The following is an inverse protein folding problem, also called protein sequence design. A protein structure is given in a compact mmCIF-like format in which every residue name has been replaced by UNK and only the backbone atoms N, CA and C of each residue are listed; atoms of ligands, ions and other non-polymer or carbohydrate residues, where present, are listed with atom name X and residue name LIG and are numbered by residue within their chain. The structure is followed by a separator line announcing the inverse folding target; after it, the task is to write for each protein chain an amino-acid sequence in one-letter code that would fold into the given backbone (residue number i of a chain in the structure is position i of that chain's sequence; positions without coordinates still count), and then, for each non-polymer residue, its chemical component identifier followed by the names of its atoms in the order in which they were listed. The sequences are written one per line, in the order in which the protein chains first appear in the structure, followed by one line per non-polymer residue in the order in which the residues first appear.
data_IF_951223795467
#
_entry.id   IF_951223795467
#
_cell.length_a   1.000
_cell.length_b   1.000
_cell.length_c   1.000
_cell.angle_alpha   90.00
_cell.angle_beta   90.00
_cell.angle_gamma   90.00
#
_symmetry.space_group_name_H-M   'P 1'
#
loop_
_entity.id
_entity.type
_entity.pdbx_description
1 polymer ?
#
# COMPACT_ATOMS: atom_id res chain seq x y z
N UNK A 1 -6.45 73.04 46.33
CA UNK A 1 -5.85 71.91 45.52
C UNK A 1 -6.42 71.67 44.32
N UNK A 2 -6.29 71.95 43.53
CA UNK A 2 -7.03 71.79 41.81
C UNK A 2 -6.37 70.59 41.50
N UNK A 3 -7.69 69.86 40.99
CA UNK A 3 -8.15 68.56 40.09
C UNK A 3 -8.31 68.87 39.06
N UNK A 4 -7.89 68.86 37.92
CA UNK A 4 -8.37 69.39 36.37
C UNK A 4 -8.15 67.74 35.82
N UNK A 5 -9.26 67.24 35.83
CA UNK A 5 -9.54 66.08 34.88
C UNK A 5 -10.34 66.66 33.90
N UNK A 6 -9.05 66.66 32.51
CA UNK A 6 -9.71 66.25 31.11
C UNK A 6 -10.09 65.31 30.63
N UNK A 7 -11.41 65.11 30.69
CA UNK A 7 -12.05 63.91 30.02
C UNK A 7 -12.28 64.18 28.81
N UNK A 8 -11.21 63.35 27.92
CA UNK A 8 -11.38 63.63 26.60
C UNK A 8 -12.15 62.64 26.17
N UNK A 9 -13.48 63.02 25.43
CA UNK A 9 -14.74 62.51 25.19
C UNK A 9 -14.02 62.17 23.72
N UNK A 10 -13.75 61.11 23.21
CA UNK A 10 -13.47 60.80 21.67
C UNK A 10 -14.86 60.78 21.19
N UNK A 11 -15.54 61.63 20.47
CA UNK A 11 -17.17 61.63 19.61
C UNK A 11 -16.41 61.43 18.41
N UNK A 12 -16.68 59.64 18.27
CA UNK A 12 -16.62 59.95 16.63
C UNK A 12 -17.93 59.93 15.78
N UNK A 13 -18.23 60.92 15.17
CA UNK A 13 -19.08 60.96 14.59
C UNK A 13 -20.02 59.95 13.95
N UNK A 14 -21.11 59.90 14.55
CA UNK A 14 -21.86 58.34 13.93
C UNK A 14 -22.58 58.80 12.38
N UNK A 15 -21.99 59.94 11.23
CA UNK A 15 -22.43 60.18 9.86
C UNK A 15 -21.15 59.53 9.37
N UNK A 16 -19.78 59.61 10.64
CA UNK A 16 -18.27 59.42 9.77
C UNK A 16 -18.21 57.66 9.46
N UNK A 17 -18.78 57.15 10.33
CA UNK A 17 -19.21 55.87 10.20
C UNK A 17 -19.79 55.10 9.44
N UNK A 18 -21.26 55.91 9.34
CA UNK A 18 -22.12 55.87 8.19
C UNK A 18 -21.54 55.73 6.90
N UNK A 19 -20.58 56.96 6.29
CA UNK A 19 -20.11 56.82 5.32
C UNK A 19 -18.58 55.58 5.01
N UNK A 20 -17.85 55.47 5.98
CA UNK A 20 -16.62 54.61 5.77
C UNK A 20 -18.04 52.83 5.56
N UNK A 21 -18.94 52.74 6.14
CA UNK A 21 -19.31 51.68 6.46
C UNK A 21 -20.20 51.32 5.30
N UNK A 22 -20.54 52.51 4.58
CA UNK A 22 -21.14 51.75 2.95
C UNK A 22 -20.25 52.30 2.11
N UNK A 23 -19.52 52.50 2.07
CA UNK A 23 -18.06 52.33 1.18
C UNK A 23 -17.68 51.12 1.14
N UNK A 24 -17.74 50.61 2.30
CA UNK A 24 -16.93 49.06 2.49
C UNK A 24 -17.57 48.19 1.86
N UNK A 25 -19.40 48.40 1.93
CA UNK A 25 -19.77 46.65 1.46
C UNK A 25 -19.40 46.47 0.17
N UNK A 26 -19.81 47.59 -0.89
CA UNK A 26 -19.27 47.08 -1.88
C UNK A 26 -18.00 46.21 -2.23
N UNK A 27 -17.06 46.81 -1.43
CA UNK A 27 -15.74 46.39 -1.53
C UNK A 27 -15.41 44.73 -1.00
N UNK A 28 -16.22 44.24 0.15
CA UNK A 28 -16.48 43.30 0.54
C UNK A 28 -16.82 42.32 -0.42
N UNK A 29 -18.61 42.76 -1.23
CA UNK A 29 -18.90 41.89 -2.24
C UNK A 29 -18.10 41.40 -2.89
N UNK A 30 -17.27 42.35 -3.86
CA UNK A 30 -16.13 42.37 -4.65
C UNK A 30 -15.38 41.04 -4.34
N UNK A 31 -14.57 41.63 -3.02
CA UNK A 31 -13.76 40.24 -2.03
C UNK A 31 -14.35 39.14 -2.10
N UNK A 32 -15.18 39.13 -1.57
CA UNK A 32 -16.15 37.95 -1.29
C UNK A 32 -16.46 37.00 -3.19
N UNK A 33 -17.10 37.54 -3.69
CA UNK A 33 -17.36 37.29 -5.12
C UNK A 33 -15.87 36.60 -5.82
N UNK A 34 -15.18 37.29 -5.54
CA UNK A 34 -13.67 36.77 -5.98
C UNK A 34 -13.26 35.40 -5.37
N UNK A 35 -13.18 35.64 -4.51
CA UNK A 35 -12.88 34.69 -3.12
C UNK A 35 -13.85 33.13 -3.86
N UNK A 36 -14.70 33.16 -3.61
CA UNK A 36 -16.20 32.47 -4.14
C UNK A 36 -15.93 31.96 -5.52
N UNK A 37 -15.39 32.73 -6.51
CA UNK A 37 -14.70 32.32 -7.56
C UNK A 37 -13.49 31.53 -7.93
N UNK A 38 -12.45 31.96 -6.96
CA UNK A 38 -11.56 31.18 -6.86
C UNK A 38 -11.59 29.86 -6.38
N UNK A 39 -12.57 29.42 -5.28
CA UNK A 39 -13.10 28.14 -4.87
C UNK A 39 -13.75 27.31 -6.03
N UNK A 40 -14.75 28.25 -6.73
CA UNK A 40 -15.66 27.84 -7.90
C UNK A 40 -14.53 26.67 -8.58
N UNK A 41 -13.54 27.67 -9.00
CA UNK A 41 -12.62 27.42 -10.16
C UNK A 41 -11.51 25.55 -9.61
N UNK A 42 -10.92 26.01 -8.24
CA UNK A 42 -10.64 24.99 -7.37
C UNK A 42 -11.09 23.97 -7.59
N UNK A 43 -12.43 23.66 -6.80
CA UNK A 43 -13.33 22.68 -6.99
C UNK A 43 -13.76 21.77 -7.74
N UNK A 44 -13.82 22.87 -9.20
CA UNK A 44 -14.55 22.40 -10.89
C UNK A 44 -12.96 21.46 -11.03
N UNK A 45 -11.49 22.34 -10.78
CA UNK A 45 -10.54 21.64 -11.14
C UNK A 45 -10.07 20.20 -10.48
N UNK A 46 -10.70 20.26 -9.24
CA UNK A 46 -10.32 19.22 -8.76
C UNK A 46 -11.49 18.00 -9.11
N UNK A 47 -12.64 17.87 -9.60
CA UNK A 47 -14.13 17.53 -9.36
C UNK A 47 -13.32 16.45 -11.71
N UNK A 48 -13.12 17.78 -12.28
CA UNK A 48 -12.33 17.13 -13.42
C UNK A 48 -10.91 16.19 -13.21
N UNK A 49 -10.28 16.53 -12.25
CA UNK A 49 -9.12 15.42 -12.53
C UNK A 49 -9.75 14.06 -12.10
N UNK A 50 -10.55 13.82 -10.46
CA UNK A 50 -10.87 12.91 -10.52
C UNK A 50 -11.74 11.83 -11.39
N UNK A 51 -12.69 12.52 -11.95
CA UNK A 51 -13.21 12.03 -13.28
C UNK A 51 -12.19 11.74 -14.47
N UNK A 52 -11.61 12.67 -14.73
CA UNK A 52 -10.36 12.21 -16.06
C UNK A 52 -9.78 10.83 -15.35
N UNK A 53 -9.02 10.47 -13.69
CA UNK A 53 -8.17 9.59 -13.15
C UNK A 53 -9.15 8.07 -13.38
N UNK A 54 -10.42 7.95 -12.97
CA UNK A 54 -11.41 7.33 -13.26
C UNK A 54 -11.29 6.89 -14.70
N UNK A 55 -11.91 7.42 -15.32
CA UNK A 55 -11.69 6.94 -16.88
C UNK A 55 -10.41 6.33 -17.75
N UNK A 56 -9.32 7.15 -16.95
CA UNK A 56 -8.43 6.74 -17.26
C UNK A 56 -7.61 5.39 -16.90
N UNK A 57 -8.50 5.16 -15.57
CA UNK A 57 -7.79 4.04 -14.99
C UNK A 57 -8.71 2.85 -15.77
N UNK A 58 -10.37 3.13 -16.02
CA UNK A 58 -10.37 1.82 -17.13
C UNK A 58 -10.03 1.48 -17.85
N UNK A 59 -9.93 2.72 -18.57
CA UNK A 59 -9.12 2.68 -20.33
C UNK A 59 -8.15 1.84 -20.16
N UNK A 60 -6.79 1.98 -18.95
CA UNK A 60 -5.64 1.26 -18.53
C UNK A 60 -6.21 -0.16 -18.54
N UNK A 61 -6.83 -0.59 -17.56
CA UNK A 61 -7.72 -2.08 -17.52
C UNK A 61 -7.34 -2.38 -18.97
N UNK A 62 -8.66 -1.90 -19.78
CA UNK A 62 -8.97 -2.80 -21.25
C UNK A 62 -7.62 -2.39 -21.97
N UNK A 63 -6.90 -1.75 -21.87
CA UNK A 63 -5.69 -1.77 -22.55
C UNK A 63 -4.58 -2.45 -22.39
N UNK A 64 -4.67 -3.07 -20.90
CA UNK A 64 -3.65 -4.16 -20.34
C UNK A 64 -2.19 -2.85 -19.97
N UNK A 65 -2.28 -1.97 -19.70
CA UNK A 65 -1.58 -0.95 -19.38
C UNK A 65 -0.74 -1.13 -17.77
N UNK A 66 -1.93 -1.77 -16.76
CA UNK A 66 -1.44 -2.31 -15.67
C UNK A 66 -0.41 -3.54 -15.94
N UNK A 67 0.77 -3.42 -15.40
CA UNK A 67 1.87 -4.58 -15.68
C UNK A 67 3.06 -5.09 -14.36
N UNK A 68 2.88 -6.35 -14.19
CA UNK A 68 3.45 -6.45 -12.81
C UNK A 68 5.05 -6.05 -12.86
N UNK A 69 5.94 -5.76 -11.56
CA UNK A 69 7.09 -5.91 -11.48
C UNK A 69 7.36 -6.75 -10.57
N UNK A 70 8.39 -7.59 -9.96
CA UNK A 70 8.67 -8.51 -9.21
C UNK A 70 9.74 -7.75 -8.31
N UNK A 71 9.72 -7.86 -7.46
CA UNK A 71 10.75 -7.34 -5.91
C UNK A 71 11.03 -9.05 -4.88
N UNK A 72 12.50 -9.14 -5.32
CA UNK A 72 12.44 -10.41 -4.90
C UNK A 72 12.57 -10.07 -3.11
N UNK A 73 12.39 -11.61 -3.11
CA UNK A 73 12.35 -11.78 -1.23
C UNK A 73 13.82 -12.70 -0.83
N UNK A 74 14.67 -12.48 -0.09
CA UNK A 74 15.64 -13.20 0.12
C UNK A 74 15.53 -13.95 1.40
N UNK A 75 16.03 -15.26 1.12
CA UNK A 75 16.49 -15.99 2.62
C UNK A 75 17.80 -16.00 2.78
N UNK A 76 18.25 -13.81 3.54
CA UNK A 76 19.38 -14.29 3.51
C UNK A 76 20.68 -15.29 4.79
N UNK A 77 19.93 -15.88 5.58
CA UNK A 77 20.39 -17.51 6.33
C UNK A 77 21.00 -18.65 5.35
N UNK A 78 19.96 -18.67 4.33
CA UNK A 78 20.01 -19.61 3.41
C UNK A 78 20.84 -19.32 2.14
N UNK A 79 21.03 -17.65 2.01
CA UNK A 79 21.03 -17.18 0.57
C UNK A 79 21.03 -17.82 -0.78
N UNK A 80 19.50 -17.60 -0.32
CA UNK A 80 18.68 -17.88 -1.56
C UNK A 80 17.41 -17.06 -2.04
N UNK A 81 16.97 -17.13 -2.69
CA UNK A 81 15.16 -16.37 -2.80
C UNK A 81 13.94 -17.07 -2.94
N UNK A 82 13.71 -16.62 -1.48
CA UNK A 82 12.36 -17.23 -0.87
C UNK A 82 11.35 -17.32 -1.92
N UNK A 83 11.07 -15.85 -2.56
CA UNK A 83 10.07 -15.40 -3.26
C UNK A 83 10.27 -14.14 -4.13
N UNK A 84 8.66 -13.36 -4.36
CA UNK A 84 9.09 -12.32 -4.57
C UNK A 84 7.28 -11.40 -4.48
N UNK A 85 7.03 -9.73 -4.10
CA UNK A 85 6.20 -9.38 -4.21
C UNK A 85 6.19 -9.12 -5.70
N UNK A 86 4.33 -9.18 -5.80
CA UNK A 86 4.20 -8.28 -7.58
C UNK A 86 4.14 -6.95 -6.82
N UNK A 87 4.38 -6.34 -7.45
CA UNK A 87 4.21 -4.20 -7.38
C UNK A 87 3.94 -4.35 -8.95
N UNK A 88 2.29 -2.98 -8.62
CA UNK A 88 1.85 -3.01 -9.82
C UNK A 88 2.43 -1.96 -10.26
N UNK A 89 2.84 -1.75 -11.84
CA UNK A 89 3.34 -0.27 -12.59
C UNK A 89 2.10 -0.32 -13.63
N UNK A 90 1.87 1.52 -13.32
CA UNK A 90 0.88 1.71 -14.91
C UNK A 90 1.77 2.00 -15.82
N UNK A 91 1.82 1.33 -16.93
CA UNK A 91 2.59 1.94 -18.12
C UNK A 91 1.63 2.99 -19.59
N UNK A 92 1.37 4.23 -18.70
CA UNK A 92 0.48 4.64 -19.64
C UNK A 92 0.76 5.16 -21.17
N UNK A 93 -0.19 4.66 -22.27
CA UNK A 93 0.34 4.39 -23.30
C UNK A 93 1.13 3.80 -23.76
N UNK A 94 1.97 3.17 -23.08
CA UNK A 94 2.99 1.88 -23.27
C UNK A 94 4.54 3.60 -23.37
N UNK A 95 4.10 4.62 -22.60
CA UNK A 95 5.19 5.52 -22.58
C UNK A 95 5.90 6.14 -21.46
N UNK A 96 4.38 6.22 -20.66
CA UNK A 96 5.18 7.17 -19.32
C UNK A 96 4.44 6.24 -18.32
N UNK A 97 5.33 6.16 -17.24
CA UNK A 97 5.42 5.35 -16.14
C UNK A 97 4.35 6.04 -14.77
N UNK A 98 3.19 6.06 -14.53
CA UNK A 98 2.95 6.54 -13.72
C UNK A 98 2.94 5.93 -12.39
N UNK A 99 3.49 6.39 -11.00
CA UNK A 99 3.60 5.75 -10.06
C UNK A 99 2.60 5.20 -9.43
N UNK A 100 2.36 4.10 -8.31
CA UNK A 100 1.65 3.64 -7.40
C UNK A 100 0.97 4.69 -6.63
N UNK A 101 1.81 5.42 -5.93
CA UNK A 101 1.34 6.90 -4.76
C UNK A 101 0.45 7.57 -5.42
N UNK A 102 0.33 7.57 -7.17
CA UNK A 102 -0.85 8.66 -7.85
C UNK A 102 -1.94 8.29 -8.41
N UNK A 103 -2.04 6.98 -8.15
CA UNK A 103 -3.33 6.54 -8.62
C UNK A 103 -3.76 5.09 -7.36
N UNK A 104 -2.94 4.43 -7.03
CA UNK A 104 -3.56 3.47 -5.85
C UNK A 104 -4.51 4.09 -4.74
N UNK A 105 -4.53 4.82 -4.74
CA UNK A 105 -5.54 5.36 -3.56
C UNK A 105 -6.77 5.83 -4.35
N UNK A 106 -6.76 6.55 -5.38
CA UNK A 106 -7.88 6.17 -6.26
C UNK A 106 -8.66 5.17 -6.11
N UNK A 107 -7.34 3.85 -6.95
CA UNK A 107 -8.63 2.82 -7.36
C UNK A 107 -8.87 1.91 -6.27
N UNK A 108 -8.45 1.95 -4.83
CA UNK A 108 -9.06 1.17 -3.81
C UNK A 108 -10.58 1.95 -3.49
N UNK A 109 -10.52 3.59 -3.46
CA UNK A 109 -11.49 4.65 -2.91
C UNK A 109 -12.78 4.12 -4.25
N UNK A 110 -12.31 3.90 -5.21
CA UNK A 110 -13.34 3.68 -5.91
C UNK A 110 -13.42 2.07 -6.56
N UNK A 111 -13.17 1.16 -5.81
CA UNK A 111 -13.11 -0.39 -6.24
C UNK A 111 -12.55 -0.53 -7.48
N UNK A 112 -11.73 0.43 -7.94
CA UNK A 112 -11.64 -0.43 -9.34
C UNK A 112 -9.76 -1.16 -9.28
N UNK A 113 -9.61 -1.08 -7.65
CA UNK A 113 -8.14 -1.82 -7.39
C UNK A 113 -8.61 -2.80 -7.82
N UNK A 114 -10.03 -3.81 -7.35
CA UNK A 114 -9.96 -4.98 -7.25
C UNK A 114 -9.46 -5.86 -9.46
N UNK A 115 -10.08 -4.99 -10.50
CA UNK A 115 -9.99 -4.75 -11.54
C UNK A 115 -8.51 -5.12 -12.30
N UNK A 116 -7.78 -4.32 -11.59
CA UNK A 116 -6.07 -3.63 -11.57
C UNK A 116 -5.54 -5.24 -11.23
N UNK A 117 -6.16 -5.76 -9.80
CA UNK A 117 -5.32 -6.52 -9.60
C UNK A 117 -5.60 -8.44 -9.88
N UNK A 118 -6.81 -8.43 -10.34
CA UNK A 118 -6.81 -9.72 -11.39
C UNK A 118 -6.53 -9.56 -12.74
N UNK A 119 -5.90 -8.13 -13.46
CA UNK A 119 -5.40 -8.22 -14.59
C UNK A 119 -3.96 -8.36 -14.41
N UNK A 120 -3.74 -8.08 -13.26
CA UNK A 120 -2.26 -8.09 -13.10
C UNK A 120 -2.23 -9.86 -12.33
N UNK A 121 -2.50 -10.30 -11.57
CA UNK A 121 -3.13 -11.92 -11.46
C UNK A 121 -2.73 -12.58 -12.68
N UNK A 122 -3.81 -12.67 -13.06
CA UNK A 122 -3.83 -13.26 -14.84
C UNK A 122 -2.10 -12.75 -15.44
N UNK A 123 -1.66 -11.50 -15.19
CA UNK A 123 -0.41 -11.29 -15.83
C UNK A 123 0.96 -12.43 -15.47
N UNK A 124 0.52 -11.97 -14.22
CA UNK A 124 1.71 -12.43 -13.02
C UNK A 124 1.67 -14.10 -13.46
N UNK A 125 0.64 -14.67 -13.22
CA UNK A 125 0.66 -16.46 -13.74
C UNK A 125 1.13 -16.55 -14.80
N UNK A 126 0.65 -15.80 -16.37
CA UNK A 126 1.37 -16.42 -17.49
C UNK A 126 2.88 -15.94 -17.40
N UNK A 127 3.15 -15.00 -16.99
CA UNK A 127 4.82 -14.71 -16.73
C UNK A 127 5.68 -15.91 -16.04
N UNK A 128 5.21 -16.19 -15.16
CA UNK A 128 6.20 -16.71 -14.16
C UNK A 128 6.07 -18.52 -14.58
N UNK A 129 4.66 -18.66 -15.27
CA UNK A 129 4.95 -20.08 -16.08
C UNK A 129 5.46 -20.35 -17.03
N UNK A 130 6.00 -19.06 -17.76
CA UNK A 130 6.93 -19.38 -18.77
C UNK A 130 8.43 -19.33 -18.34
N UNK A 131 8.86 -19.30 -16.86
CA UNK A 131 9.96 -19.70 -16.23
C UNK A 131 9.73 -20.55 -15.60
N UNK A 132 9.18 -21.88 -15.86
CA UNK A 132 9.01 -23.14 -14.86
C UNK A 132 9.03 -22.58 -13.21
N UNK A 133 8.64 -21.76 -12.67
CA UNK A 133 8.35 -21.39 -11.85
C UNK A 133 7.52 -22.77 -10.43
N UNK A 134 6.75 -23.31 -11.02
CA UNK A 134 6.58 -24.03 -10.52
C UNK A 134 7.44 -25.47 -9.97
N UNK A 135 9.10 -25.24 -11.34
CA UNK A 135 9.79 -26.26 -10.42
C UNK A 135 10.48 -25.79 -9.20
N UNK A 136 10.46 -25.10 -8.38
CA UNK A 136 10.93 -23.76 -7.87
C UNK A 136 9.85 -24.40 -6.54
N UNK A 137 10.76 -24.09 -5.10
CA UNK A 137 9.72 -23.87 -3.85
C UNK A 137 9.35 -22.24 -3.47
N UNK A 138 9.68 -21.11 -4.64
CA UNK A 138 9.78 -19.81 -3.74
C UNK A 138 7.69 -19.59 -4.15
N UNK A 139 7.46 -18.44 -3.31
CA UNK A 139 6.15 -18.04 -3.45
C UNK A 139 6.21 -16.47 -3.99
N UNK A 140 4.71 -16.52 -4.50
CA UNK A 140 4.33 -14.97 -5.34
C UNK A 140 3.59 -14.23 -4.23
N UNK A 141 4.03 -13.15 -3.83
CA UNK A 141 3.11 -12.14 -2.71
C UNK A 141 2.37 -11.50 -3.83
N UNK A 142 1.07 -11.32 -3.37
CA UNK A 142 -0.15 -10.50 -3.93
C UNK A 142 -0.85 -9.61 -3.24
N UNK A 143 -0.28 -8.23 -3.11
CA UNK A 143 -1.36 -7.55 -2.40
C UNK A 143 -3.00 -7.61 -2.94
N UNK A 144 -3.79 -7.57 -1.53
CA UNK A 144 -5.20 -7.76 -1.83
C UNK A 144 -6.12 -6.53 -0.76
N UNK A 145 -7.22 -6.08 -1.16
CA UNK A 145 -7.52 -5.26 -0.43
C UNK A 145 -9.14 -5.82 0.72
N UNK A 146 -9.12 -5.49 1.47
CA UNK A 146 -10.26 -6.22 2.28
C UNK A 146 -11.87 -6.43 1.51
N UNK A 147 -12.19 -5.80 0.69
CA UNK A 147 -13.06 -6.35 -0.11
C UNK A 147 -13.13 -7.04 -0.75
N UNK A 148 -12.03 -8.17 -1.65
CA UNK A 148 -11.89 -8.76 -2.41
C UNK A 148 -12.09 -9.97 -1.49
N UNK A 149 -11.71 -9.81 -0.15
CA UNK A 149 -11.41 -10.89 0.49
C UNK A 149 -12.87 -11.26 1.81
N UNK A 150 -14.01 -10.59 1.15
CA UNK A 150 -14.97 -10.64 1.57
C UNK A 150 -16.12 -11.27 0.66
N UNK A 151 -15.67 -11.21 -0.77
CA UNK A 151 -16.59 -11.76 -1.85
C UNK A 151 -15.69 -13.02 -2.53
N UNK A 152 -16.30 -14.11 -1.41
CA UNK A 152 -16.42 -15.78 -1.68
C UNK A 152 -16.15 -15.87 -3.11
N UNK A 153 -16.99 -15.36 -3.78
CA UNK A 153 -17.38 -15.83 -5.10
C UNK A 153 -16.18 -15.17 -6.00
N UNK A 154 -16.21 -14.50 -5.64
CA UNK A 154 -14.57 -13.18 -6.59
C UNK A 154 -13.93 -14.39 -6.15
N UNK A 155 -13.33 -14.84 -4.98
CA UNK A 155 -11.79 -15.44 -4.58
C UNK A 155 -12.12 -16.91 -5.39
N UNK A 156 -13.30 -17.59 -5.52
CA UNK A 156 -13.19 -18.83 -6.05
C UNK A 156 -12.66 -18.47 -7.31
N UNK A 157 -13.18 -17.62 -8.34
CA UNK A 157 -12.84 -17.28 -9.85
C UNK A 157 -11.40 -17.08 -9.92
N UNK A 158 -10.71 -16.27 -8.41
CA UNK A 158 -9.43 -16.03 -8.10
C UNK A 158 -8.39 -17.78 -8.10
N UNK A 159 -8.72 -18.18 -7.42
CA UNK A 159 -8.59 -19.96 -7.06
C UNK A 159 -8.56 -20.59 -8.02
N UNK A 160 -9.50 -20.38 -8.89
CA UNK A 160 -9.90 -21.18 -10.33
C UNK A 160 -9.07 -21.11 -11.18
N UNK A 161 -8.83 -19.89 -11.69
CA UNK A 161 -7.40 -18.97 -12.31
C UNK A 161 -6.06 -19.62 -11.43
N UNK A 162 -6.04 -19.63 -10.66
CA UNK A 162 -4.36 -19.98 -10.44
C UNK A 162 -4.79 -21.23 -10.28
N UNK A 163 -4.92 -22.22 -10.06
CA UNK A 163 -5.39 -24.09 -10.54
C UNK A 163 -5.45 -24.26 -12.55
N UNK A 164 -5.95 -23.17 -12.92
CA UNK A 164 -5.40 -23.57 -14.51
C UNK A 164 -4.24 -23.17 -14.83
N UNK A 165 -3.69 -22.15 -14.20
CA UNK A 165 -1.91 -22.11 -14.49
C UNK A 165 -1.56 -23.24 -13.89
N UNK A 166 0.21 -23.12 -14.05
CA UNK A 166 0.73 -24.41 -13.70
C UNK A 166 1.33 -24.23 -12.64
N UNK A 167 0.94 -22.59 -11.98
CA UNK A 167 1.60 -22.38 -10.40
C UNK A 167 0.78 -23.23 -9.44
N UNK A 168 1.41 -23.71 -8.20
CA UNK A 168 1.16 -24.46 -7.44
C UNK A 168 0.09 -23.11 -6.52
N UNK A 169 -1.37 -23.56 -6.01
CA UNK A 169 -1.71 -22.90 -4.56
C UNK A 169 -0.93 -22.66 -3.67
N UNK A 170 0.03 -23.60 -3.44
CA UNK A 170 1.04 -23.33 -2.02
C UNK A 170 1.98 -22.13 -2.81
N UNK A 171 2.21 -21.68 -3.83
CA UNK A 171 3.17 -21.05 -4.66
C UNK A 171 2.62 -19.32 -4.27
N UNK A 172 1.45 -19.23 -3.80
CA UNK A 172 0.44 -18.10 -3.35
C UNK A 172 0.68 -17.55 -1.78
N UNK A 173 0.55 -16.24 -1.30
CA UNK A 173 0.33 -15.16 -0.76
C UNK A 173 -0.08 -14.55 -1.35
N UNK A 174 -1.51 -14.17 -0.52
CA UNK A 174 -1.84 -12.52 -0.50
C UNK A 174 -1.47 -11.58 0.47
N UNK A 175 -1.07 -11.01 0.23
CA UNK A 175 -1.03 -9.81 1.38
C UNK A 175 -1.98 -8.68 1.65
N UNK A 176 -2.38 -8.65 2.95
CA UNK A 176 -3.90 -7.38 3.43
C UNK A 176 -2.68 -6.88 4.02
N UNK A 177 -3.04 -5.60 3.72
CA UNK A 177 -2.78 -4.46 4.89
C UNK A 177 -3.48 -3.96 6.01
N UNK A 178 -2.64 -3.58 6.99
CA UNK A 178 -3.74 -3.46 8.30
C UNK A 178 -4.17 -1.51 8.09
N UNK A 179 -3.50 -0.99 6.94
CA UNK A 179 -4.33 0.55 6.72
C UNK A 179 -5.86 0.25 6.19
N UNK A 180 -6.48 -0.70 5.90
CA UNK A 180 -7.76 -0.48 5.27
C UNK A 180 -8.58 -1.56 6.35
N UNK A 181 -9.30 -1.27 7.02
CA UNK A 181 -10.66 -2.21 7.44
C UNK A 181 -11.35 -2.79 7.16
N UNK A 182 -11.84 -4.18 7.57
CA UNK A 182 -12.47 -5.18 7.30
C UNK A 182 -14.14 -4.66 7.17
N UNK A 183 -15.27 -4.77 6.38
CA UNK A 183 -15.89 -4.23 6.56
C UNK A 183 -16.90 -5.68 7.37
N UNK A 184 -16.98 -6.84 7.33
CA UNK A 184 -17.34 -7.92 7.83
C UNK A 184 -15.98 -9.13 7.93
N UNK A 185 -15.68 -8.94 9.45
CA UNK A 185 -14.41 -9.89 9.83
C UNK A 185 -15.25 -11.53 9.59
N UNK A 186 -16.12 -11.74 9.92
CA UNK A 186 -15.91 -12.76 10.11
C UNK A 186 -16.39 -13.48 8.50
N UNK A 187 -16.83 -12.74 7.84
CA UNK A 187 -17.00 -13.46 6.24
C UNK A 187 -15.50 -13.49 6.03
N UNK A 188 -14.56 -12.56 6.03
CA UNK A 188 -13.39 -12.28 6.05
C UNK A 188 -12.81 -13.43 6.18
N UNK A 189 -12.78 -14.43 7.27
CA UNK A 189 -12.36 -15.41 7.76
C UNK A 189 -12.43 -16.48 7.46
N UNK A 190 -14.22 -16.59 7.13
CA UNK A 190 -14.74 -17.48 6.16
C UNK A 190 -13.82 -17.79 4.75
N UNK A 191 -13.64 -16.94 3.91
CA UNK A 191 -12.81 -16.85 2.46
C UNK A 191 -11.32 -16.82 3.04
N UNK A 192 -10.77 -16.39 4.11
CA UNK A 192 -9.01 -17.36 4.28
C UNK A 192 -9.20 -18.39 4.80
N UNK A 193 -10.07 -18.73 5.74
CA UNK A 193 -10.27 -20.37 5.81
C UNK A 193 -10.33 -20.75 4.59
N UNK A 194 -11.03 -20.64 3.42
CA UNK A 194 -11.13 -21.47 2.06
C UNK A 194 -9.77 -21.27 1.65
N UNK A 195 -8.85 -20.00 1.51
CA UNK A 195 -7.88 -20.01 0.79
C UNK A 195 -6.74 -20.51 0.94
N UNK A 196 -6.87 -21.06 2.51
CA UNK A 196 -6.03 -21.85 3.37
C UNK A 196 -5.93 -23.16 2.92
N UNK A 197 -7.34 -23.45 2.74
CA UNK A 197 -7.81 -25.26 2.37
C UNK A 197 -7.64 -25.71 0.73
N UNK A 198 -7.50 -24.55 0.25
CA UNK A 198 -6.73 -24.66 -1.30
C UNK A 198 -4.78 -24.43 -1.29
N UNK A 199 -4.12 -24.67 -0.18
CA UNK A 199 -3.24 -24.11 0.21
C UNK A 199 -2.58 -22.46 -0.10
N UNK A 200 -3.12 -21.80 -0.11
CA UNK A 200 -2.97 -20.66 -0.41
C UNK A 200 -2.76 -19.65 1.06
N UNK A 201 -1.37 -19.10 1.06
CA UNK A 201 -1.29 -18.50 2.30
C UNK A 201 -1.54 -16.96 2.53
N UNK A 202 -1.91 -16.37 3.25
CA UNK A 202 -2.28 -15.03 3.76
C UNK A 202 -1.56 -14.61 5.25
N UNK A 203 -0.93 -12.75 4.47
CA UNK A 203 0.45 -12.65 5.35
C UNK A 203 -0.37 -11.17 5.71
N UNK A 204 0.08 -10.63 6.89
CA UNK A 204 -0.42 -9.57 7.59
C UNK A 204 0.43 -9.36 6.44
N UNK A 205 0.69 -7.47 5.80
CA UNK A 205 1.39 -6.39 5.39
C UNK A 205 1.39 -5.07 6.64
N UNK A 206 2.65 -4.56 6.42
CA UNK A 206 2.84 -3.29 6.85
C UNK A 206 2.18 -3.53 8.74
N UNK A 207 2.84 -4.29 8.85
CA UNK A 207 2.76 -4.50 10.58
C UNK A 207 3.07 -3.76 11.62
N UNK A 208 2.68 -3.05 12.53
CA UNK A 208 2.74 -2.24 13.28
C UNK A 208 2.53 -0.86 12.98
N UNK A 209 1.41 -0.54 12.26
CA UNK A 209 1.72 0.86 11.67
C UNK A 209 -0.17 1.03 11.96
N UNK A 210 -1.00 0.42 12.02
CA UNK A 210 -2.19 0.71 12.16
C UNK A 210 -3.15 -0.40 13.83
N UNK A 211 -4.41 -0.02 13.57
CA UNK A 211 -5.23 -0.31 15.11
C UNK A 211 -5.27 -1.79 15.25
N UNK A 212 -5.07 -2.80 13.62
CA UNK A 212 -5.76 -3.97 13.77
C UNK A 212 -4.51 -5.21 14.61
N UNK A 213 -3.15 -4.86 13.92
CA UNK A 213 -2.46 -6.36 13.24
C UNK A 213 -2.79 -7.13 14.56
N UNK A 214 -2.36 -7.20 15.51
CA UNK A 214 -2.81 -8.22 16.58
C UNK A 214 -4.45 -9.03 16.49
N UNK A 215 -5.17 -8.14 16.24
CA UNK A 215 -6.48 -8.46 16.50
C UNK A 215 -6.55 -9.78 14.63
N UNK A 216 -6.38 -8.84 13.44
CA UNK A 216 -6.47 -9.72 11.97
C UNK A 216 -5.23 -10.94 12.36
N UNK A 217 -4.27 -10.87 12.68
CA UNK A 217 -3.39 -12.43 13.44
C UNK A 217 -4.09 -13.27 13.91
N UNK A 218 -4.81 -12.57 15.04
CA UNK A 218 -5.58 -13.70 15.95
C UNK A 218 -6.89 -14.05 15.41
N UNK A 219 -7.66 -13.37 14.72
CA UNK A 219 -9.25 -13.35 14.23
C UNK A 219 -8.89 -14.75 12.98
N UNK A 220 -7.73 -14.27 12.12
CA UNK A 220 -7.90 -14.70 10.62
C UNK A 220 -6.88 -15.77 11.30
N UNK A 221 -6.18 -16.05 11.98
CA UNK A 221 -4.96 -17.52 12.52
C UNK A 221 -3.76 -17.43 11.38
N UNK A 222 -3.31 -15.92 11.50
CA UNK A 222 -2.42 -15.76 10.03
C UNK A 222 -1.27 -16.35 11.03
N UNK A 223 -0.22 -16.21 10.09
CA UNK A 223 1.19 -17.14 10.28
C UNK A 223 2.38 -16.43 9.89
N UNK A 224 2.25 -15.57 8.81
CA UNK A 224 3.35 -14.24 8.75
C UNK A 224 2.69 -13.37 8.70
N UNK A 225 4.12 -12.60 8.80
CA UNK A 225 3.96 -11.07 9.19
C UNK A 225 5.00 -10.26 8.00
N UNK A 226 4.56 -8.94 7.81
CA UNK A 226 5.90 -8.54 6.56
C UNK A 226 5.85 -7.25 7.91
N UNK A 227 6.73 -7.10 8.04
CA UNK A 227 7.45 -5.55 9.49
C UNK A 227 7.68 -4.53 7.87
N UNK A 228 6.76 -3.33 8.31
CA UNK A 228 7.08 -1.83 7.50
C UNK A 228 8.76 -1.33 7.50
N UNK A 229 8.71 -0.87 6.37
CA UNK A 229 10.27 0.14 6.12
C UNK A 229 10.13 1.14 7.14
N UNK A 230 9.35 1.69 7.45
CA UNK A 230 9.30 2.97 8.95
C UNK A 230 9.99 1.93 10.20
N UNK A 231 9.78 1.34 10.37
CA UNK A 231 10.14 0.31 11.69
C UNK A 231 11.74 -0.07 11.44
N UNK A 232 12.31 -0.95 10.00
CA UNK A 232 13.59 -1.25 9.57
C UNK A 232 14.44 0.14 9.56
N UNK A 233 13.88 1.35 8.87
CA UNK A 233 14.52 2.65 8.89
C UNK A 233 15.33 2.92 9.93
N UNK A 234 14.66 2.83 11.22
CA UNK A 234 15.12 3.04 12.53
C UNK A 234 16.42 2.42 12.78
N UNK A 235 16.87 1.42 12.37
CA UNK A 235 18.01 0.51 12.32
C UNK A 235 19.37 1.67 12.06
N UNK A 236 20.17 1.66 13.64
CA UNK A 236 21.35 1.97 13.52
C UNK A 236 21.15 3.69 13.68
N UNK A 237 19.60 4.19 13.83
CA UNK A 237 19.44 4.98 14.51
C UNK A 237 19.59 5.68 15.97
N UNK A 238 19.23 6.74 16.39
CA UNK A 238 18.63 6.66 17.97
C UNK A 238 17.19 6.88 17.70
N UNK A 239 16.51 6.27 16.91
CA UNK A 239 15.10 6.60 17.06
C UNK A 239 14.03 5.50 17.57
N UNK A 240 13.38 5.82 18.75
CA UNK A 240 12.71 5.25 19.65
C UNK A 240 11.83 4.24 19.19
N UNK A 241 11.12 4.38 18.16
CA UNK A 241 10.67 3.51 17.04
C UNK A 241 11.44 2.12 16.68
N UNK A 242 13.08 2.01 16.81
CA UNK A 242 14.09 0.82 17.44
C UNK A 242 13.04 0.12 18.41
N UNK A 243 12.69 0.69 19.86
CA UNK A 243 11.77 -0.61 20.67
C UNK A 243 10.81 -0.94 19.82
N UNK A 244 9.90 -0.66 19.07
CA UNK A 244 8.30 -1.16 18.63
C UNK A 244 9.11 -2.75 17.57
N UNK A 245 10.30 -2.52 16.68
CA UNK A 245 10.53 -3.37 15.85
C UNK A 245 10.97 -4.55 16.77
N UNK A 246 11.86 -4.21 17.77
CA UNK A 246 12.43 -5.23 18.69
C UNK A 246 11.09 -6.04 19.40
N UNK A 247 9.73 -4.91 19.88
CA UNK A 247 8.40 -5.48 19.98
C UNK A 247 7.88 -6.75 19.16
N UNK A 248 7.99 -6.01 17.90
CA UNK A 248 7.43 -6.69 16.60
C UNK A 248 8.17 -7.92 16.29
N UNK A 249 9.45 -7.83 16.18
CA UNK A 249 10.27 -9.56 16.23
C UNK A 249 9.97 -10.28 17.35
N UNK A 250 10.47 -9.88 18.68
CA UNK A 250 10.10 -10.56 20.02
C UNK A 250 8.32 -11.32 19.75
N UNK A 251 7.38 -10.14 19.09
CA UNK A 251 5.92 -11.34 19.32
C UNK A 251 6.06 -12.13 18.05
N UNK A 252 6.29 -12.01 16.84
CA UNK A 252 6.52 -12.87 15.75
C UNK A 252 7.61 -14.37 16.38
N UNK A 253 8.85 -14.22 16.51
CA UNK A 253 9.13 -15.33 17.44
C UNK A 253 8.46 -16.06 17.94
N UNK A 254 8.05 -15.16 19.68
CA UNK A 254 6.88 -16.14 20.34
C UNK A 254 5.84 -16.43 19.90
N UNK A 255 5.18 -16.32 18.70
CA UNK A 255 4.07 -16.46 18.19
C UNK A 255 4.10 -17.80 16.80
N UNK A 256 5.64 -17.88 16.44
CA UNK A 256 6.26 -18.49 16.00
C UNK A 256 5.75 -18.46 14.32
N UNK A 257 5.63 -17.20 13.83
CA UNK A 257 5.43 -16.38 12.75
C UNK A 257 6.90 -16.45 11.77
N UNK A 258 6.58 -16.53 10.66
CA UNK A 258 7.33 -15.95 9.55
C UNK A 258 7.00 -14.47 9.32
N UNK A 259 8.88 -13.96 9.41
CA UNK A 259 8.70 -12.95 9.90
C UNK A 259 9.75 -12.38 8.18
N UNK A 260 8.95 -11.38 7.34
CA UNK A 260 9.56 -10.66 6.43
C UNK A 260 9.97 -9.13 6.46
N UNK A 261 11.01 -8.69 6.22
CA UNK A 261 11.73 -7.49 6.52
C UNK A 261 11.99 -6.34 5.19
N UNK A 262 10.63 -5.00 5.24
CA UNK A 262 10.69 -5.08 4.18
C UNK A 262 11.26 -3.28 4.85
N UNK A 263 12.19 -2.90 2.74
CA UNK A 263 12.60 -1.98 3.46
C UNK A 263 14.47 -2.37 3.24
N UNK A 264 14.82 -3.22 3.59
CA UNK A 264 16.01 -3.10 3.39
C UNK A 264 17.02 -2.74 2.51
N UNK A 265 17.95 -1.50 3.18
CA UNK A 265 18.35 -0.90 2.05
C UNK A 265 20.16 -0.65 2.49
N UNK A 266 20.56 -1.12 3.87
CA UNK A 266 21.51 -1.11 3.93
C UNK A 266 22.07 -2.47 4.35
N UNK A 267 23.60 -3.05 4.62
CA UNK A 267 24.17 -3.90 5.47
C UNK A 267 23.92 -3.99 6.40
N UNK A 268 23.82 -2.97 7.37
CA UNK A 268 23.54 -3.13 8.63
C UNK A 268 22.35 -3.31 9.10
N UNK A 269 21.52 -2.62 8.40
CA UNK A 269 19.54 -3.55 8.73
C UNK A 269 19.91 -4.32 8.66
N UNK A 270 20.53 -5.27 7.30
CA UNK A 270 20.26 -6.88 6.65
C UNK A 270 20.86 -7.12 8.21
N UNK A 271 21.93 -7.19 8.87
CA UNK A 271 22.85 -7.79 9.59
C UNK A 271 22.03 -8.16 10.73
N UNK A 272 21.22 -6.98 11.30
CA UNK A 272 20.60 -6.27 12.31
C UNK A 272 19.17 -7.41 12.57
N UNK A 273 18.32 -7.10 11.02
CA UNK A 273 17.57 -8.38 11.46
C UNK A 273 17.99 -9.26 11.33
N UNK A 274 19.15 -10.21 10.75
CA UNK A 274 19.39 -11.69 11.04
C UNK A 274 20.03 -12.10 11.87
N UNK A 275 20.56 -11.26 12.98
CA UNK A 275 20.84 -11.08 14.06
C UNK A 275 19.28 -11.55 15.39
N UNK A 276 18.61 -10.97 14.96
CA UNK A 276 17.24 -10.97 15.29
C UNK A 276 16.21 -11.97 14.87
N UNK A 277 17.04 -12.92 14.01
CA UNK A 277 16.10 -14.14 13.50
C UNK A 277 14.81 -13.32 12.85
N UNK A 278 15.09 -12.28 11.54
CA UNK A 278 14.04 -12.04 10.55
C UNK A 278 14.65 -12.42 9.38
N UNK A 279 14.58 -13.67 9.02
CA UNK A 279 15.60 -13.79 7.80
C UNK A 279 15.13 -14.21 6.04
N UNK A 280 14.16 -13.62 6.46
CA UNK A 280 14.00 -13.25 5.04
C UNK A 280 13.44 -11.52 4.95
N UNK A 281 13.95 -10.69 4.19
CA UNK A 281 14.31 -9.65 3.65
C UNK A 281 13.78 -9.12 2.01
N UNK A 282 13.60 -8.02 2.29
CA UNK A 282 13.42 -7.83 0.83
C UNK A 282 13.76 -5.80 1.13
N UNK A 283 14.11 -5.49 -0.04
CA UNK A 283 14.31 -4.06 -0.17
C UNK A 283 15.55 -3.64 -1.25
N UNK A 284 15.98 -2.63 -1.41
CA UNK A 284 17.20 -2.37 -2.32
C UNK A 284 18.19 -2.39 -2.65
N UNK A 285 18.91 -2.91 -0.96
CA UNK A 285 20.30 -4.09 -0.77
C UNK A 285 20.49 -5.01 -1.23
N UNK A 286 19.06 -5.80 -1.50
CA UNK A 286 19.15 -6.84 -2.55
C UNK A 286 18.72 -6.50 -3.76
N UNK A 287 17.89 -5.57 -4.32
CA UNK A 287 17.19 -5.65 -5.51
C UNK A 287 15.85 -4.35 -5.87
N UNK A 288 15.86 -3.47 -6.36
CA UNK A 288 14.58 -2.82 -6.53
C UNK A 288 13.41 -4.20 -7.24
N UNK A 289 12.61 -3.09 -7.44
CA UNK A 289 11.19 -3.92 -8.18
C UNK A 289 11.69 -3.90 -9.77
N UNK A 290 11.58 -5.42 -9.88
CA UNK A 290 12.39 -5.69 -11.25
C UNK A 290 11.16 -5.77 -12.74
N UNK A 291 11.31 -5.16 -13.67
CA UNK A 291 10.71 -5.61 -14.95
C UNK A 291 10.29 -7.44 -15.12
N UNK A 292 9.65 -8.08 -15.84
CA UNK A 292 9.67 -9.63 -16.03
C UNK A 292 10.98 -10.12 -16.45
N UNK A 293 11.95 -9.30 -17.20
CA UNK A 293 13.10 -9.88 -18.09
C UNK A 293 14.36 -9.85 -17.64
N UNK A 294 14.26 -8.47 -16.43
CA UNK A 294 15.39 -8.71 -15.31
C UNK A 294 15.10 -9.54 -14.46
N UNK A 295 13.58 -9.65 -13.78
CA UNK A 295 13.32 -10.66 -12.80
C UNK A 295 13.25 -11.92 -13.32
N UNK A 296 13.68 -12.34 -14.46
CA UNK A 296 13.42 -14.17 -14.91
C UNK A 296 15.30 -14.11 -15.01
N UNK A 297 16.06 -13.06 -15.39
CA UNK A 297 17.40 -13.29 -15.13
C UNK A 297 17.81 -13.89 -13.68
N UNK A 298 17.06 -12.96 -12.63
CA UNK A 298 17.53 -12.71 -11.35
C UNK A 298 17.08 -14.01 -10.59
N UNK A 299 15.78 -14.94 -10.65
CA UNK A 299 15.48 -15.77 -10.73
C UNK A 299 16.18 -17.01 -11.05
N UNK A 300 16.54 -17.39 -11.85
CA UNK A 300 17.76 -18.01 -12.80
C UNK A 300 18.77 -18.45 -12.47
N UNK A 301 19.12 -17.28 -11.56
CA UNK A 301 20.63 -17.44 -10.76
C UNK A 301 20.59 -17.34 -9.32
N UNK A 302 19.25 -17.14 -8.81
CA UNK A 302 18.89 -17.13 -7.29
C UNK A 302 17.70 -18.20 -7.15
N UNK A 303 17.63 -19.10 -8.07
CA UNK A 303 16.53 -19.74 -7.66
C UNK A 303 16.80 -21.08 -6.92
N UNK A 304 16.33 -21.72 -5.59
CA UNK A 304 16.74 -22.39 -4.86
C UNK A 304 16.76 -23.75 -6.24
N UNK A 305 18.06 -24.82 -6.08
CA UNK A 305 18.01 -25.56 -6.36
C UNK A 305 17.53 -27.14 -5.83
N UNK A 306 16.65 -27.94 -5.91
CA UNK A 306 16.06 -29.01 -5.39
C UNK A 306 17.14 -29.61 -5.30
#
# INVERSE_FOLDING_TARGET
VFNNGVVLKNHVDPKLLSVISMDLKPLLFIVGAFFGMIVFFIVNYYIKRKLSLHSLILKGITRKEFIPYYQPIIDVYKNEMYGCEVLVRWWFNGKELILPDDFIPYAENSGLIINITDVLLEKTLMQLSSVNWQDSSAIISINMIPGQLEDKQHMREVVDLIIKSSISPKQIAFEITERMSFSDLDKAATVIDYLKAQGINVKLDDAGTGYGSFSYIQHFNLQSLKIDKMFVDTIGTHDHKLFVLDSIIAFGKKAGMEMIAEGVETKQQSDYLLQNGVYLQQGFYFSEPLKFEQFRIFFEQNKRKH
#
